data_IF_155038280789
#
_entry.id   IF_155038280789
#
_cell.length_a   1.000
_cell.length_b   1.000
_cell.length_c   1.000
_cell.angle_alpha   90.00
_cell.angle_beta   90.00
_cell.angle_gamma   90.00
#
_symmetry.space_group_name_H-M   'P 1'
#
loop_
_entity.id
_entity.type
_entity.pdbx_description
1 polymer ?
#
# COMPACT_ATOMS: atom_id res chain seq x y z
N UNK A 1 60.96 17.74 43.93
CA UNK A 1 60.16 17.80 42.75
C UNK A 1 59.20 16.72 42.49
N UNK A 2 58.10 17.51 42.58
CA UNK A 2 57.28 16.74 42.72
C UNK A 2 56.40 16.72 40.79
N UNK A 3 56.09 16.24 40.14
CA UNK A 3 55.11 16.30 38.77
C UNK A 3 53.92 16.01 39.04
N UNK A 4 53.03 16.81 39.24
CA UNK A 4 51.41 16.94 38.92
C UNK A 4 51.04 16.52 37.90
N UNK A 5 50.41 15.03 37.79
CA UNK A 5 49.71 14.72 36.40
C UNK A 5 48.17 15.02 36.20
N UNK A 6 48.41 15.91 35.20
CA UNK A 6 46.81 16.62 34.59
C UNK A 6 46.08 15.53 33.89
N UNK A 7 45.39 14.84 34.40
CA UNK A 7 44.35 14.12 33.79
C UNK A 7 43.43 14.93 32.66
N UNK A 8 42.99 14.54 31.72
CA UNK A 8 42.29 16.00 30.72
C UNK A 8 41.17 14.68 30.23
N UNK A 9 39.72 14.55 30.87
CA UNK A 9 38.53 14.08 31.05
C UNK A 9 38.13 14.18 28.96
N UNK A 10 37.94 13.30 28.16
CA UNK A 10 37.71 13.04 26.77
C UNK A 10 36.30 13.21 27.34
N UNK A 11 35.50 14.72 26.60
CA UNK A 11 33.91 14.93 26.42
C UNK A 11 33.85 14.17 25.76
N UNK A 12 33.12 12.61 25.81
CA UNK A 12 32.45 12.02 23.85
C UNK A 12 31.27 12.98 24.07
N UNK A 13 30.81 13.55 22.76
CA UNK A 13 29.55 14.06 22.01
C UNK A 13 29.33 12.91 21.81
N UNK A 14 27.71 12.54 22.19
CA UNK A 14 26.88 11.30 21.58
C UNK A 14 26.55 12.63 20.97
N UNK A 15 26.57 12.38 19.46
CA UNK A 15 25.90 12.63 18.21
C UNK A 15 24.25 11.88 18.36
N UNK A 16 23.36 12.43 18.99
CA UNK A 16 22.25 12.19 18.50
C UNK A 16 21.28 12.42 17.39
N UNK A 17 22.05 11.63 16.16
CA UNK A 17 21.25 11.22 14.71
C UNK A 17 19.57 11.25 14.75
N UNK A 18 19.27 12.43 15.15
CA UNK A 18 17.27 12.48 14.85
C UNK A 18 16.92 12.23 13.64
N UNK A 19 16.33 10.91 13.60
CA UNK A 19 15.74 11.01 11.89
C UNK A 19 15.07 12.03 11.68
N UNK A 20 15.39 12.80 10.57
CA UNK A 20 14.64 14.00 9.98
C UNK A 20 13.58 13.31 9.50
N UNK A 21 12.50 13.10 10.05
CA UNK A 21 11.06 12.76 9.60
C UNK A 21 11.38 14.28 8.23
N UNK A 22 11.16 14.25 7.01
CA UNK A 22 10.34 15.53 6.34
C UNK A 22 9.33 15.92 6.24
N UNK A 23 8.90 16.13 7.53
CA UNK A 23 7.11 16.82 7.84
C UNK A 23 7.66 18.28 8.46
N UNK A 24 7.28 19.18 7.50
CA UNK A 24 7.22 20.31 8.01
C UNK A 24 6.30 21.30 8.63
N UNK A 25 6.64 21.11 9.90
CA UNK A 25 5.38 21.56 11.10
C UNK A 25 5.40 23.19 10.48
N UNK A 26 5.12 23.81 9.61
CA UNK A 26 4.63 25.03 10.28
C UNK A 26 3.47 25.43 10.90
N UNK A 27 3.81 26.34 11.51
CA UNK A 27 3.41 27.13 12.30
C UNK A 27 1.50 27.13 12.11
N UNK A 28 0.80 26.40 12.08
CA UNK A 28 -0.66 26.17 11.40
C UNK A 28 -0.99 25.02 11.16
N UNK A 29 -0.24 23.61 11.78
CA UNK A 29 -0.89 22.30 11.85
C UNK A 29 0.18 21.40 10.43
N UNK A 30 -0.12 20.22 10.50
CA UNK A 30 0.09 19.42 9.60
C UNK A 30 0.16 19.64 8.02
N UNK A 31 0.54 20.40 7.20
CA UNK A 31 -0.16 20.40 5.98
C UNK A 31 0.97 18.89 5.12
N UNK A 32 -0.38 18.52 4.76
CA UNK A 32 -0.07 16.88 3.82
C UNK A 32 0.06 17.63 2.34
N UNK A 33 1.04 17.71 2.00
CA UNK A 33 0.77 17.56 0.18
C UNK A 33 0.12 16.50 -0.17
N UNK A 34 -0.83 17.23 -1.13
CA UNK A 34 -1.35 16.19 -1.99
C UNK A 34 -1.13 16.06 -3.15
N UNK A 35 -0.54 14.60 -3.49
CA UNK A 35 -0.68 14.16 -4.74
C UNK A 35 -1.68 13.62 -5.68
N UNK A 36 -1.79 13.33 -7.00
CA UNK A 36 -2.13 12.82 -7.71
C UNK A 36 -2.69 11.51 -8.05
N UNK A 37 -0.92 10.55 -7.07
CA UNK A 37 -0.93 9.36 -7.14
C UNK A 37 -1.89 8.54 -6.61
N UNK A 38 -2.36 7.57 -7.12
CA UNK A 38 -3.25 6.83 -6.22
C UNK A 38 -2.34 6.17 -5.01
N UNK A 39 -3.01 5.81 -4.11
CA UNK A 39 -2.44 5.05 -3.35
C UNK A 39 -2.69 3.95 -3.47
N UNK A 40 -1.50 3.02 -3.41
CA UNK A 40 -0.94 1.19 -3.75
C UNK A 40 -1.71 0.86 -2.27
N UNK A 41 -2.40 -0.37 -2.53
CA UNK A 41 -2.91 -1.11 -0.91
C UNK A 41 -3.33 -2.34 -1.22
N UNK A 42 -3.00 -3.37 -0.33
CA UNK A 42 -3.52 -4.71 -0.73
C UNK A 42 -5.06 -5.01 0.52
N UNK A 43 -5.86 -5.05 -0.16
CA UNK A 43 -7.46 -5.13 0.54
C UNK A 43 -7.14 -6.32 2.03
N UNK A 44 -7.78 -6.12 3.25
CA UNK A 44 -7.77 -7.04 4.21
C UNK A 44 -8.69 -8.42 3.73
N UNK A 45 -8.11 -9.43 3.60
CA UNK A 45 -8.05 -10.85 3.93
C UNK A 45 -7.80 -11.07 2.08
N UNK A 46 -7.33 -10.24 0.99
CA UNK A 46 -6.88 -10.77 -0.63
C UNK A 46 -5.36 -10.36 -0.38
N UNK A 47 -4.63 -10.62 0.20
CA UNK A 47 -3.43 -10.28 -0.01
C UNK A 47 -2.74 -12.21 0.28
N UNK A 48 -4.10 -13.17 0.43
CA UNK A 48 -3.30 -14.48 0.73
C UNK A 48 -3.96 -15.33 -0.35
N UNK A 49 -4.21 -16.47 -0.28
CA UNK A 49 -4.77 -17.29 -0.70
C UNK A 49 -4.26 -18.72 -0.40
N UNK A 50 -5.16 -19.51 0.10
CA UNK A 50 -4.81 -21.00 0.54
C UNK A 50 -5.49 -21.90 -0.24
N UNK A 51 -4.83 -22.69 -1.27
CA UNK A 51 -5.85 -24.03 -1.84
C UNK A 51 -5.32 -25.40 -1.47
N UNK A 52 -6.69 -26.17 -1.37
CA UNK A 52 -6.40 -27.42 -0.85
C UNK A 52 -6.77 -28.43 -1.69
N UNK A 53 -6.13 -29.76 -1.12
CA UNK A 53 -6.41 -30.76 -1.91
C UNK A 53 -6.90 -31.96 -1.26
N UNK A 54 -8.03 -32.46 -1.43
CA UNK A 54 -9.14 -32.19 -2.19
C UNK A 54 -9.57 -30.68 -2.12
N UNK A 55 -10.21 -30.23 -3.42
CA UNK A 55 -10.06 -28.48 -3.25
C UNK A 55 -11.74 -28.07 -2.55
N UNK A 56 -12.39 -29.03 -1.85
CA UNK A 56 -13.40 -28.91 -1.38
C UNK A 56 -13.33 -29.07 0.79
N UNK A 57 -12.34 -29.77 0.26
CA UNK A 57 -11.94 -29.87 1.94
C UNK A 57 -11.59 -28.72 2.33
N UNK A 58 -11.55 -27.78 3.66
CA UNK A 58 -11.03 -26.78 4.41
C UNK A 58 -10.33 -27.81 6.06
N UNK A 59 -9.88 -28.85 5.95
CA UNK A 59 -9.04 -29.38 6.75
C UNK A 59 -7.73 -29.15 6.54
N UNK A 60 -7.06 -28.56 7.80
CA UNK A 60 -5.35 -28.57 7.98
C UNK A 60 -4.44 -29.08 7.43
N UNK A 61 -4.93 -30.68 7.16
CA UNK A 61 -4.44 -31.67 6.57
C UNK A 61 -4.32 -31.59 4.97
N UNK A 62 -5.54 -31.29 4.37
CA UNK A 62 -5.78 -31.03 3.17
C UNK A 62 -5.23 -29.59 2.74
N UNK A 63 -4.58 -28.58 3.36
CA UNK A 63 -4.07 -27.36 3.02
C UNK A 63 -2.73 -28.52 1.56
N UNK A 64 -2.76 -27.61 0.67
CA UNK A 64 -1.96 -27.93 -0.67
C UNK A 64 -0.58 -27.23 -0.69
N UNK A 65 -1.24 -25.65 -1.39
CA UNK A 65 -0.82 -24.42 -1.26
C UNK A 65 -0.88 -23.42 -0.53
N UNK A 66 -0.13 -22.62 -0.23
CA UNK A 66 -0.19 -21.10 0.57
C UNK A 66 0.38 -20.49 -0.04
N UNK A 67 -0.34 -19.39 -0.96
CA UNK A 67 0.45 -18.01 -1.29
C UNK A 67 0.38 -16.68 -0.63
N UNK A 68 1.50 -15.56 -0.58
CA UNK A 68 1.70 -14.83 0.14
C UNK A 68 1.97 -13.32 -0.75
N UNK A 69 1.19 -12.08 -1.25
CA UNK A 69 1.46 -11.02 -1.92
C UNK A 69 2.08 -10.17 -0.72
N UNK A 70 3.72 -9.90 -0.95
CA UNK A 70 4.58 -9.36 0.23
C UNK A 70 5.10 -8.29 -0.94
N UNK A 71 5.79 -6.89 -0.36
CA UNK A 71 6.85 -6.00 -1.16
C UNK A 71 6.08 -5.46 -2.02
N UNK A 72 5.08 -4.87 -2.09
CA UNK A 72 4.18 -4.34 -2.59
C UNK A 72 5.30 -2.64 -3.05
N UNK A 73 5.33 -2.72 -4.27
CA UNK A 73 6.15 -0.73 -4.70
C UNK A 73 5.18 -0.50 -5.70
N UNK A 74 5.45 1.05 -5.41
CA UNK A 74 4.92 1.30 -6.82
C UNK A 74 5.46 2.62 -6.92
N UNK A 75 5.47 3.12 -8.42
CA UNK A 75 6.28 4.45 -8.77
C UNK A 75 4.83 4.81 -9.82
N UNK A 76 4.98 6.30 -9.62
CA UNK A 76 3.83 7.21 -10.28
C UNK A 76 4.26 8.34 -11.05
N UNK A 77 3.50 8.30 -12.04
CA UNK A 77 3.90 9.16 -12.93
C UNK A 77 2.78 10.43 -12.79
N UNK A 78 2.65 11.49 -12.56
CA UNK A 78 1.96 12.78 -12.78
C UNK A 78 1.75 13.94 -13.71
N UNK A 79 3.07 13.44 -14.14
CA UNK A 79 3.75 15.07 -14.92
C UNK A 79 2.28 15.14 -16.46
N UNK A 80 1.81 14.10 -17.03
CA UNK A 80 0.67 14.26 -17.95
C UNK A 80 -0.51 14.22 -17.95
N UNK A 81 -1.50 14.28 -19.00
CA UNK A 81 -2.91 14.10 -19.25
C UNK A 81 -3.48 13.24 -18.08
N UNK A 82 -2.31 12.07 -18.18
CA UNK A 82 -2.53 10.70 -17.00
C UNK A 82 -1.83 10.40 -15.81
N UNK A 83 -2.19 10.43 -14.91
CA UNK A 83 -1.67 9.52 -13.75
C UNK A 83 -1.31 8.18 -13.93
N UNK A 84 -0.25 7.51 -14.24
CA UNK A 84 0.03 6.05 -14.26
C UNK A 84 1.01 5.92 -13.37
N UNK A 85 0.48 4.63 -12.97
CA UNK A 85 0.92 4.34 -11.31
C UNK A 85 1.64 2.77 -12.07
N UNK A 86 2.72 2.12 -11.85
CA UNK A 86 3.25 0.98 -12.15
C UNK A 86 3.43 0.66 -10.75
N UNK A 87 3.30 -0.86 -10.57
CA UNK A 87 2.72 -1.81 -9.37
C UNK A 87 3.81 -2.80 -9.53
N UNK A 88 5.01 -3.26 -8.75
CA UNK A 88 5.47 -4.23 -8.38
C UNK A 88 5.45 -5.00 -7.20
N UNK A 89 4.86 -6.42 -7.18
CA UNK A 89 4.96 -7.09 -5.77
C UNK A 89 5.67 -8.15 -5.95
N UNK A 90 6.00 -9.10 -5.04
CA UNK A 90 6.25 -10.77 -4.79
C UNK A 90 5.30 -11.57 -4.56
N UNK A 91 5.05 -12.27 -4.91
CA UNK A 91 4.61 -13.87 -4.32
C UNK A 91 5.09 -15.15 -4.10
N UNK A 92 5.06 -14.90 -2.30
CA UNK A 92 5.99 -15.99 -1.93
C UNK A 92 4.94 -16.87 -1.53
N UNK A 93 5.83 -18.04 -2.36
CA UNK A 93 4.41 -19.64 -1.98
C UNK A 93 5.02 -20.80 -1.32
N UNK A 94 4.49 -21.56 -0.44
CA UNK A 94 4.97 -23.11 0.08
C UNK A 94 4.15 -23.87 -0.22
N UNK A 95 4.22 -25.36 -0.57
CA UNK A 95 3.12 -26.24 -0.63
C UNK A 95 3.92 -27.38 0.67
N UNK A 96 3.05 -28.02 0.69
CA UNK A 96 2.69 -28.80 1.98
C UNK A 96 4.12 -29.76 1.69
N UNK A 97 3.97 -30.60 0.38
CA UNK A 97 4.81 -31.52 0.73
C UNK A 97 6.11 -31.69 -0.88
N UNK A 98 6.91 -31.77 -0.40
CA UNK A 98 8.33 -32.39 -1.49
C UNK A 98 7.95 -32.92 -2.29
N UNK A 99 7.72 -32.99 -4.06
CA UNK A 99 6.99 -34.00 -5.06
C UNK A 99 7.92 -32.99 -6.30
N UNK A 100 7.50 -33.99 -7.40
CA UNK A 100 7.70 -33.40 -8.48
C UNK A 100 7.75 -32.28 -8.59
N UNK A 101 8.53 -31.66 -10.10
CA UNK A 101 8.15 -30.11 -10.35
C UNK A 101 6.78 -30.27 -10.69
N UNK A 102 6.12 -28.67 -10.33
CA UNK A 102 4.38 -28.21 -10.80
C UNK A 102 4.58 -26.80 -10.59
N UNK A 103 3.85 -26.13 -11.89
CA UNK A 103 3.33 -24.99 -11.85
C UNK A 103 2.08 -24.84 -10.90
N UNK A 104 1.86 -23.81 -10.21
CA UNK A 104 0.59 -23.11 -9.82
C UNK A 104 0.32 -21.69 -9.88
N UNK A 105 -0.78 -21.67 -10.94
CA UNK A 105 -1.59 -20.69 -11.64
C UNK A 105 -2.54 -20.04 -10.81
N UNK A 106 -1.93 -18.66 -10.13
CA UNK A 106 -2.80 -17.93 -9.17
C UNK A 106 -3.64 -16.64 -9.87
N UNK A 107 -4.63 -16.29 -10.09
CA UNK A 107 -5.04 -15.39 -10.33
C UNK A 107 -5.34 -14.18 -9.41
N UNK A 108 -4.61 -13.13 -10.08
CA UNK A 108 -4.73 -11.70 -9.38
C UNK A 108 -5.40 -10.61 -9.87
N UNK A 109 -5.84 -9.64 -9.05
CA UNK A 109 -6.50 -8.74 -9.40
C UNK A 109 -5.84 -6.91 -9.05
N UNK A 110 -5.85 -6.31 -10.14
CA UNK A 110 -5.58 -4.39 -9.81
C UNK A 110 -7.24 -3.97 -10.03
N UNK A 111 -7.42 -3.12 -9.20
CA UNK A 111 -8.63 -2.70 -9.12
C UNK A 111 -8.45 -1.12 -8.60
N UNK A 112 -8.72 -0.43 -9.47
CA UNK A 112 -8.97 0.87 -9.23
C UNK A 112 -10.19 1.64 -8.49
N UNK A 113 -10.56 2.20 -7.38
CA UNK A 113 -11.27 3.18 -6.63
C UNK A 113 -11.29 4.20 -6.02
N UNK A 114 -12.19 4.98 -6.09
CA UNK A 114 -12.49 6.17 -6.31
C UNK A 114 -13.58 6.51 -4.33
N UNK A 115 -12.67 7.56 -4.50
CA UNK A 115 -13.61 7.81 -3.03
C UNK A 115 -13.21 6.85 -1.63
N UNK A 116 -12.92 5.76 -2.28
CA UNK A 116 -12.78 4.41 -1.35
C UNK A 116 -14.21 3.88 -1.23
N UNK A 117 -14.93 3.82 -2.42
CA UNK A 117 -16.16 2.89 -2.35
C UNK A 117 -16.64 2.85 -3.96
N UNK A 118 -16.18 3.68 -4.85
CA UNK A 118 -16.54 3.28 -6.20
C UNK A 118 -15.82 2.80 -7.06
N UNK A 119 -16.14 1.67 -7.85
CA UNK A 119 -14.85 1.02 -8.51
C UNK A 119 -14.59 1.19 -9.64
N UNK A 120 -14.11 2.42 -10.36
CA UNK A 120 -13.85 2.84 -11.45
C UNK A 120 -12.79 1.99 -12.64
N UNK A 121 -12.13 1.15 -12.42
CA UNK A 121 -11.78 -0.17 -13.37
C UNK A 121 -11.64 -1.59 -12.17
N UNK A 122 -11.32 -2.67 -12.70
CA UNK A 122 -10.54 -3.46 -12.60
C UNK A 122 -10.21 -4.43 -13.38
N UNK A 123 -9.08 -5.00 -13.19
CA UNK A 123 -8.21 -5.93 -14.00
C UNK A 123 -8.15 -6.93 -13.69
N UNK A 124 -7.93 -8.10 -14.17
CA UNK A 124 -7.63 -9.66 -13.43
C UNK A 124 -6.69 -9.91 -14.73
N UNK A 125 -5.55 -10.63 -13.72
CA UNK A 125 -3.75 -11.83 -14.68
C UNK A 125 -4.05 -12.39 -13.86
N UNK A 126 -2.95 -13.46 -14.37
CA UNK A 126 -2.78 -14.51 -13.78
C UNK A 126 -0.88 -14.55 -13.15
N UNK A 127 -1.02 -14.94 -12.10
CA UNK A 127 0.65 -15.14 -11.84
C UNK A 127 0.94 -16.98 -11.64
N UNK A 128 2.54 -17.30 -12.04
CA UNK A 128 2.58 -18.69 -12.35
C UNK A 128 3.97 -18.91 -11.39
N UNK A 129 3.35 -19.86 -9.97
CA UNK A 129 4.24 -20.26 -9.46
C UNK A 129 5.21 -21.57 -9.81
N UNK A 130 6.62 -21.64 -9.83
CA UNK A 130 6.94 -22.97 -10.45
C UNK A 130 7.66 -23.12 -9.30
N UNK A 131 7.29 -24.42 -8.84
CA UNK A 131 7.44 -25.25 -8.03
C UNK A 131 8.81 -26.51 -8.29
N UNK A 132 10.55 -26.24 -8.25
CA UNK A 132 11.12 -27.60 -8.53
C UNK A 132 10.78 -28.63 -8.30
N UNK A 133 11.63 -29.78 -8.47
CA UNK A 133 11.50 -31.19 -7.70
C UNK A 133 11.99 -31.04 -6.55
N UNK A 134 11.60 -31.61 -5.74
CA UNK A 134 11.98 -31.94 -3.98
C UNK A 134 11.73 -30.18 -3.48
N UNK A 135 11.25 -29.04 -4.06
CA UNK A 135 11.85 -27.49 -3.27
C UNK A 135 9.95 -27.30 -3.22
N UNK A 136 9.62 -27.72 -1.80
CA UNK A 136 8.62 -26.64 -1.35
C UNK A 136 8.22 -25.43 -1.22
N UNK A 137 8.91 -24.77 -1.48
CA UNK A 137 8.94 -22.93 -1.87
C UNK A 137 9.12 -22.41 -3.33
N UNK A 138 8.57 -21.68 -3.54
CA UNK A 138 8.15 -20.92 -4.85
C UNK A 138 7.98 -19.29 -4.62
N UNK A 139 8.97 -18.64 -5.58
CA UNK A 139 8.81 -17.16 -5.57
C UNK A 139 8.32 -16.78 -7.38
N UNK A 140 7.06 -15.73 -7.48
CA UNK A 140 7.35 -14.87 -8.60
C UNK A 140 6.93 -13.31 -8.45
N UNK A 141 7.08 -12.80 -9.36
CA UNK A 141 7.19 -11.18 -9.89
C UNK A 141 5.86 -11.43 -10.08
N UNK A 142 4.80 -10.63 -9.58
CA UNK A 142 4.15 -9.97 -10.46
C UNK A 142 4.15 -8.35 -10.65
N UNK A 143 3.64 -7.98 -11.88
CA UNK A 143 3.65 -6.35 -11.88
C UNK A 143 1.94 -6.08 -12.73
N UNK A 144 1.67 -4.61 -12.34
CA UNK A 144 0.34 -4.68 -12.84
C UNK A 144 0.23 -2.64 -12.63
N UNK A 145 -0.50 -2.20 -14.16
CA UNK A 145 -0.26 -0.97 -14.72
C UNK A 145 -1.75 -0.36 -14.12
N UNK A 146 -1.87 1.15 -13.74
CA UNK A 146 -3.67 1.82 -14.02
C UNK A 146 -2.95 2.79 -14.33
N UNK A 147 -3.80 3.70 -15.19
CA UNK A 147 -3.92 5.02 -15.07
C UNK A 147 -5.39 5.74 -15.18
N UNK A 148 -5.30 7.07 -14.24
CA UNK A 148 -6.55 7.60 -14.29
C UNK A 148 -6.27 9.01 -14.79
N UNK A 149 -7.10 9.91 -15.02
CA UNK A 149 -7.41 10.93 -15.58
C UNK A 149 -6.78 11.82 -14.55
N UNK A 150 -5.53 13.03 -14.91
CA UNK A 150 -4.83 13.41 -14.00
C UNK A 150 -6.16 14.50 -13.35
N UNK A 151 -6.50 15.39 -14.37
CA UNK A 151 -8.03 16.50 -14.24
C UNK A 151 -9.22 15.08 -12.97
N UNK A 152 -8.97 14.25 -13.07
CA UNK A 152 -9.99 13.31 -12.12
C UNK A 152 -9.47 13.34 -10.96
N UNK A 153 -8.15 13.02 -10.48
CA UNK A 153 -7.30 13.27 -9.73
C UNK A 153 -6.76 14.50 -8.67
N UNK A 154 -6.95 15.47 -9.50
CA UNK A 154 -6.95 16.81 -8.98
C UNK A 154 -8.12 17.60 -8.22
N UNK A 155 -7.69 17.89 -7.51
CA UNK A 155 -8.90 18.88 -6.10
C UNK A 155 -8.98 20.29 -7.11
N UNK A 156 -10.31 20.67 -7.06
CA UNK A 156 -10.55 22.01 -7.89
C UNK A 156 -9.78 23.23 -7.07
N UNK A 157 -9.47 24.32 -7.83
CA UNK A 157 -8.49 25.28 -6.69
C UNK A 157 -9.08 26.23 -5.73
N UNK A 158 -10.69 25.89 -5.95
CA UNK A 158 -11.02 26.26 -4.39
C UNK A 158 -10.91 25.91 -3.53
N UNK A 159 -11.18 24.35 -3.44
CA UNK A 159 -11.45 23.40 -2.44
C UNK A 159 -9.65 23.59 -1.94
N UNK A 160 -8.65 23.57 -2.97
CA UNK A 160 -7.30 23.31 -2.88
C UNK A 160 -7.12 24.62 -1.93
N UNK A 161 -7.48 25.66 -2.01
CA UNK A 161 -6.77 26.65 -1.72
C UNK A 161 -7.75 26.65 -0.02
N UNK A 162 -8.68 26.18 0.18
CA UNK A 162 -9.69 26.44 1.70
C UNK A 162 -8.72 25.33 2.50
N UNK A 163 -8.52 24.04 1.85
CA UNK A 163 -7.37 22.91 2.54
C UNK A 163 -5.91 23.83 3.11
N UNK A 164 -5.49 24.40 1.90
CA UNK A 164 -3.81 25.15 2.32
C UNK A 164 -4.05 26.56 3.09
N UNK A 165 -5.06 26.84 3.45
CA UNK A 165 -5.06 28.00 3.93
C UNK A 165 -4.07 28.19 5.37
N UNK A 166 -3.35 28.94 5.16
CA UNK A 166 -2.88 29.22 6.56
C UNK A 166 -3.82 29.81 7.66
N UNK A 167 -3.79 29.49 8.72
CA UNK A 167 -5.02 29.81 9.74
C UNK A 167 -3.87 30.33 10.93
N UNK A 168 -4.71 31.36 11.36
CA UNK A 168 -4.03 32.08 12.46
C UNK A 168 -4.33 32.06 14.24
N UNK A 169 -3.80 31.65 14.94
CA UNK A 169 -4.05 31.41 16.35
C UNK A 169 -4.86 32.46 16.38
N UNK A 170 -6.18 32.47 17.21
CA UNK A 170 -7.66 33.49 17.45
C UNK A 170 -8.16 33.47 15.63
N UNK A 171 -8.02 33.24 15.16
CA UNK A 171 -9.19 33.14 14.04
C UNK A 171 -9.98 31.80 14.41
N UNK A 172 -11.35 32.32 14.12
CA UNK A 172 -12.37 31.46 13.96
C UNK A 172 -12.36 30.28 12.98
N UNK A 173 -11.43 30.79 11.83
CA UNK A 173 -11.66 29.06 11.19
C UNK A 173 -10.59 28.44 11.66
N UNK A 174 -9.60 28.93 12.75
CA UNK A 174 -8.74 28.03 13.23
C UNK A 174 -8.94 26.92 14.03
N UNK A 175 -10.05 27.01 14.55
CA UNK A 175 -10.92 26.22 15.05
C UNK A 175 -12.12 25.17 14.01
N UNK A 176 -12.07 25.51 13.41
CA UNK A 176 -12.68 24.23 12.00
C UNK A 176 -12.05 24.03 11.50
N UNK A 177 -12.71 22.61 11.20
CA UNK A 177 -11.75 21.27 10.33
C UNK A 177 -12.56 21.49 8.60
N UNK A 178 -11.44 21.65 7.75
CA UNK A 178 -12.14 22.17 6.67
C UNK A 178 -12.70 21.06 6.11
N UNK A 179 -12.92 19.70 6.44
CA UNK A 179 -13.08 18.42 5.89
C UNK A 179 -14.15 18.68 6.51
N UNK A 180 -14.73 19.51 7.73
CA UNK A 180 -16.35 19.10 9.10
C UNK A 180 -17.59 19.95 6.98
N UNK A 181 -17.02 20.30 6.38
CA UNK A 181 -17.90 20.85 5.38
C UNK A 181 -18.38 19.47 4.39
N UNK A 182 -19.47 19.23 3.88
CA UNK A 182 -19.84 18.12 3.20
C UNK A 182 -19.25 18.19 1.90
N UNK A 183 -19.46 19.53 1.26
CA UNK A 183 -18.86 19.85 -0.35
C UNK A 183 -17.12 19.58 -0.14
N UNK A 184 -16.65 20.49 0.73
CA UNK A 184 -15.48 20.32 0.44
C UNK A 184 -14.81 18.07 0.55
N UNK A 185 -15.40 18.06 1.99
CA UNK A 185 -15.18 16.32 1.83
C UNK A 185 -15.42 15.34 0.67
N UNK A 186 -16.87 16.08 -0.01
CA UNK A 186 -17.10 15.44 -1.59
C UNK A 186 -16.16 15.61 -2.27
N UNK A 187 -15.65 16.45 -2.41
CA UNK A 187 -14.63 16.95 -3.68
C UNK A 187 -13.60 16.30 -3.49
N UNK A 188 -12.90 16.26 -1.98
CA UNK A 188 -11.25 16.13 -1.67
C UNK A 188 -11.91 14.01 -2.44
N UNK A 189 -12.81 13.47 -1.70
CA UNK A 189 -13.54 12.10 -2.21
C UNK A 189 -13.02 11.52 -3.43
N UNK A 190 -13.57 12.70 -4.38
CA UNK A 190 -14.30 12.57 -5.69
C UNK A 190 -12.63 12.69 -6.70
N UNK A 191 -12.02 13.22 -5.53
CA UNK A 191 -10.48 13.28 -6.73
C UNK A 191 -9.08 12.31 -5.64
N UNK A 192 -9.63 11.52 -4.87
CA UNK A 192 -8.81 10.43 -4.47
C UNK A 192 -9.36 9.24 -4.86
N UNK A 193 -7.80 8.60 -5.21
CA UNK A 193 -7.67 7.23 -6.00
C UNK A 193 -7.16 6.31 -5.55
N UNK A 194 -7.53 5.28 -5.52
CA UNK A 194 -6.74 3.89 -4.99
C UNK A 194 -6.53 2.98 -6.10
N UNK A 195 -5.17 2.33 -6.38
CA UNK A 195 -5.11 0.87 -6.56
C UNK A 195 -4.99 -0.02 -5.69
N UNK A 196 -5.95 -1.14 -5.81
CA UNK A 196 -6.20 -2.08 -4.85
C UNK A 196 -5.32 -3.20 -5.73
N UNK A 197 -4.35 -4.14 -4.82
CA UNK A 197 -3.97 -5.24 -5.55
C UNK A 197 -3.96 -6.55 -5.30
N UNK A 198 -4.61 -7.63 -5.20
CA UNK A 198 -4.22 -8.43 -4.27
C UNK A 198 -4.80 -9.96 -5.25
N UNK A 199 -5.32 -10.97 -4.83
CA UNK A 199 -5.29 -12.32 -5.39
C UNK A 199 -6.63 -12.50 -5.43
N UNK A 200 -7.22 -12.92 -6.70
CA UNK A 200 -8.66 -12.88 -7.12
C UNK A 200 -9.20 -14.60 -6.84
N UNK A 201 -10.08 -13.99 -5.56
CA UNK A 201 -10.29 -15.40 -4.38
C UNK A 201 -11.79 -16.22 -4.57
N UNK A 202 -12.29 -17.02 -5.13
CA UNK A 202 -13.33 -17.42 -5.00
C UNK A 202 -13.83 -17.23 -3.17
N UNK A 203 -15.91 -17.32 -3.60
CA UNK A 203 -15.98 -16.69 -2.63
C UNK A 203 -15.40 -17.91 -1.58
N UNK A 204 -15.82 -18.86 -1.38
CA UNK A 204 -15.09 -19.72 -0.38
C UNK A 204 -13.62 -19.93 0.14
N UNK A 205 -12.56 -19.51 -0.59
CA UNK A 205 -11.34 -19.09 -0.46
C UNK A 205 -11.53 -17.89 0.59
N UNK A 206 -12.57 -16.43 0.04
CA UNK A 206 -12.44 -15.63 0.76
C UNK A 206 -12.85 -15.66 1.76
N UNK A 207 -14.08 -16.64 2.52
CA UNK A 207 -14.59 -17.25 3.79
C UNK A 207 -13.67 -17.41 4.43
N UNK A 208 -12.96 -18.33 3.99
CA UNK A 208 -11.50 -19.07 4.69
C UNK A 208 -10.89 -18.15 5.62
N UNK A 209 -10.85 -17.37 4.30
CA UNK A 209 -9.63 -15.53 5.10
C UNK A 209 -10.05 -14.87 5.71
N UNK A 210 -11.55 -14.96 6.27
CA UNK A 210 -12.03 -14.04 7.11
C UNK A 210 -12.15 -14.95 7.85
N UNK A 211 -11.78 -16.52 8.38
CA UNK A 211 -11.87 -17.30 9.30
C UNK A 211 -11.01 -17.45 10.17
N UNK A 212 -9.80 -17.39 9.54
CA UNK A 212 -8.49 -17.98 10.10
C UNK A 212 -7.98 -17.04 11.42
#
# INVERSE_FOLDING_TARGET
LSVAKFTVPALILLAAGGCARTGEITEGGISAVRTACPTVAIPAGLGDVTLFDPASSREAGAIDVVATITNVQATCDDAGEQVVTSIKFDVLARRRDAGPARDVVLPYFLTIVRGGTQVEAKRVANITLHFDAGQIRASAVGTATSSVSHAAATLPDEVRRRLTQKRKAGDESAATDPLSDPNVRRSVLSATFEALVGFQLTEDQLKYNATR
#
